data_IF_535982812092
#
_entry.id   IF_535982812092
#
_cell.length_a   1.000
_cell.length_b   1.000
_cell.length_c   1.000
_cell.angle_alpha   90.00
_cell.angle_beta   90.00
_cell.angle_gamma   90.00
#
_symmetry.space_group_name_H-M   'P 1'
#
loop_
_entity.id
_entity.type
_entity.pdbx_description
1 polymer ?
#
# COMPACT_ATOMS: atom_id res chain seq x y z
N UNK A 1 7.54 -7.49 -15.44
CA UNK A 1 5.99 -7.13 -16.01
C UNK A 1 5.89 -6.24 -14.63
N UNK A 2 5.43 -5.28 -14.31
CA UNK A 2 5.09 -4.45 -13.04
C UNK A 2 3.46 -4.72 -13.21
N UNK A 3 3.04 -5.95 -12.70
CA UNK A 3 1.64 -6.06 -12.19
C UNK A 3 0.74 -5.11 -11.29
N UNK A 4 0.46 -3.83 -11.59
CA UNK A 4 -0.39 -2.99 -11.19
C UNK A 4 -1.60 -3.93 -11.31
N UNK A 5 -2.13 -4.44 -10.65
CA UNK A 5 -3.34 -4.45 -9.97
C UNK A 5 -4.49 -3.32 -10.33
N UNK A 6 -5.29 -2.79 -11.49
CA UNK A 6 -6.02 -2.24 -11.60
C UNK A 6 -7.23 -2.25 -10.30
N UNK A 7 -7.45 -0.59 -10.03
CA UNK A 7 -8.73 -0.44 -9.36
C UNK A 7 -10.12 -1.10 -9.56
N UNK A 8 -10.02 -1.45 -10.71
CA UNK A 8 -11.12 -2.25 -11.22
C UNK A 8 -10.93 -4.29 -11.33
N UNK A 9 -9.99 -4.84 -11.21
CA UNK A 9 -9.16 -6.00 -10.76
C UNK A 9 -9.31 -5.98 -9.36
N UNK A 10 -9.00 -5.57 -8.62
CA UNK A 10 -9.00 -4.97 -7.35
C UNK A 10 -10.45 -5.31 -6.81
N UNK A 11 -11.23 -4.78 -7.27
CA UNK A 11 -12.97 -4.63 -6.86
C UNK A 11 -13.35 -6.06 -7.23
N UNK A 12 -12.98 -6.56 -7.90
CA UNK A 12 -13.60 -7.70 -8.24
C UNK A 12 -13.09 -9.15 -7.86
N UNK A 13 -11.85 -8.77 -7.51
CA UNK A 13 -11.08 -9.88 -6.15
C UNK A 13 -12.12 -9.83 -4.95
N UNK A 14 -12.16 -7.93 -4.36
CA UNK A 14 -12.80 -8.05 -3.26
C UNK A 14 -14.43 -9.08 -3.11
N UNK A 15 -15.20 -8.46 -4.44
CA UNK A 15 -16.34 -9.60 -4.72
C UNK A 15 -16.46 -10.87 -4.62
N UNK A 16 -15.53 -11.20 -5.38
CA UNK A 16 -15.26 -12.65 -5.49
C UNK A 16 -15.04 -13.21 -4.00
N UNK A 17 -13.85 -12.69 -3.40
CA UNK A 17 -13.65 -12.80 -1.66
C UNK A 17 -15.12 -12.70 -1.04
N UNK A 18 -16.17 -11.53 -0.64
CA UNK A 18 -16.82 -11.46 0.15
C UNK A 18 -17.86 -12.40 -0.52
N UNK A 19 -18.07 -13.07 -1.79
CA UNK A 19 -19.33 -14.18 -1.87
C UNK A 19 -18.59 -14.98 -1.25
N UNK A 20 -17.30 -15.74 -1.58
CA UNK A 20 -16.56 -17.05 -0.95
C UNK A 20 -17.03 -17.45 0.35
N UNK A 21 -16.82 -16.07 0.99
CA UNK A 21 -16.85 -16.33 2.64
C UNK A 21 -18.48 -15.45 3.33
N UNK A 22 -19.52 -15.79 2.08
CA UNK A 22 -20.70 -15.06 3.10
C UNK A 22 -20.39 -13.96 3.88
N UNK A 23 -19.61 -12.69 3.15
CA UNK A 23 -19.33 -11.50 3.74
C UNK A 23 -19.96 -10.36 3.16
N UNK A 24 -19.94 -9.08 3.50
CA UNK A 24 -20.32 -7.82 2.97
C UNK A 24 -19.03 -7.79 1.82
N UNK A 25 -18.72 -7.10 0.71
CA UNK A 25 -17.58 -6.94 0.11
C UNK A 25 -17.63 -5.62 0.73
N UNK A 26 -18.70 -4.71 1.07
CA UNK A 26 -18.08 -3.28 1.75
C UNK A 26 -16.62 -3.61 3.23
N UNK A 27 -17.31 -4.69 3.88
CA UNK A 27 -16.47 -5.19 5.11
C UNK A 27 -14.43 -4.89 4.53
N UNK A 28 -14.60 -6.48 3.56
CA UNK A 28 -13.44 -6.33 2.80
C UNK A 28 -12.40 -4.90 2.62
N UNK A 29 -13.82 -4.21 1.72
CA UNK A 29 -12.84 -2.84 1.20
C UNK A 29 -12.60 -2.06 2.72
N UNK A 30 -13.10 -1.94 3.41
CA UNK A 30 -12.87 -1.36 4.79
C UNK A 30 -11.75 -1.70 5.02
N UNK A 31 -10.96 -3.17 5.21
CA UNK A 31 -9.98 -3.87 5.55
C UNK A 31 -9.14 -3.20 3.79
N UNK A 32 -8.77 -3.06 3.62
CA UNK A 32 -8.50 -3.11 2.50
C UNK A 32 -7.56 -1.80 2.12
N UNK A 33 -8.81 -0.91 2.54
CA UNK A 33 -7.82 0.41 2.21
C UNK A 33 -7.37 1.03 3.86
N UNK A 34 -7.68 -0.01 4.88
CA UNK A 34 -6.38 0.44 6.25
C UNK A 34 -5.38 -0.73 6.10
N UNK A 35 -5.49 -1.32 5.06
CA UNK A 35 -3.94 -1.90 5.52
C UNK A 35 -2.97 -1.04 4.00
N UNK A 36 -3.94 -0.67 3.52
CA UNK A 36 -3.10 0.22 2.55
C UNK A 36 -2.42 1.54 3.09
N UNK A 37 -3.45 1.87 3.70
CA UNK A 37 -2.84 3.25 4.20
C UNK A 37 -1.41 2.71 5.35
N UNK A 38 -1.42 2.11 6.10
CA UNK A 38 -0.45 1.36 6.90
C UNK A 38 0.39 1.08 5.79
N UNK A 39 0.67 0.72 4.80
CA UNK A 39 1.89 0.40 3.79
C UNK A 39 2.04 1.41 3.10
N UNK A 40 1.12 2.08 3.01
CA UNK A 40 1.70 3.56 2.72
C UNK A 40 2.55 4.42 3.31
N UNK A 41 2.32 4.28 4.86
CA UNK A 41 2.95 5.19 5.52
C UNK A 41 4.17 4.78 5.68
N UNK A 42 4.11 3.48 6.75
CA UNK A 42 5.37 2.61 6.25
C UNK A 42 6.61 2.81 5.30
N UNK A 43 6.11 2.81 4.13
CA UNK A 43 6.61 2.97 2.50
C UNK A 43 7.12 4.84 2.15
N UNK A 44 6.58 5.72 2.96
CA UNK A 44 6.94 7.13 3.00
C UNK A 44 7.85 7.25 4.07
N UNK A 45 7.70 6.71 5.19
CA UNK A 45 8.83 6.63 6.56
C UNK A 45 9.91 6.24 5.81
N UNK A 46 10.16 5.35 5.16
CA UNK A 46 11.57 4.68 4.69
C UNK A 46 11.60 5.42 3.45
N UNK A 47 11.15 5.83 2.74
CA UNK A 47 11.63 6.90 2.00
C UNK A 47 12.23 8.38 2.58
N UNK A 48 11.39 8.76 3.35
CA UNK A 48 12.27 10.12 4.06
C UNK A 48 13.36 9.69 5.27
N UNK A 49 13.69 8.52 5.49
CA UNK A 49 15.09 8.41 5.94
C UNK A 49 15.58 7.61 4.89
N UNK A 50 15.40 7.48 4.45
CA UNK A 50 16.74 6.93 2.93
C UNK A 50 17.22 8.54 2.40
N UNK A 51 16.01 9.79 2.07
CA UNK A 51 16.66 10.71 1.66
C UNK A 51 17.33 11.58 3.02
N UNK A 52 17.15 11.37 4.08
CA UNK A 52 17.94 12.12 4.98
C UNK A 52 19.39 11.54 5.00
N UNK A 53 19.35 10.41 5.21
CA UNK A 53 20.74 9.32 5.28
C UNK A 53 21.28 10.17 3.66
N UNK A 54 20.60 10.13 2.86
CA UNK A 54 21.55 10.48 1.52
C UNK A 54 21.81 12.49 1.35
N UNK A 55 21.07 13.38 2.45
CA UNK A 55 21.18 14.21 2.65
C UNK A 55 22.69 14.77 3.45
N UNK A 56 22.74 13.64 4.63
CA UNK A 56 23.65 13.51 5.82
C UNK A 56 25.23 13.23 5.06
N UNK A 57 24.84 12.30 4.07
CA UNK A 57 26.38 11.74 3.36
C UNK A 57 26.66 12.91 2.56
N UNK A 58 25.83 13.76 1.77
CA UNK A 58 26.56 14.79 1.39
C UNK A 58 27.15 16.17 1.63
N UNK A 59 26.30 16.10 2.84
CA UNK A 59 27.32 17.11 4.10
C UNK A 59 28.55 17.10 4.47
N UNK A 60 28.57 15.47 4.93
CA UNK A 60 29.74 15.03 5.31
C UNK A 60 30.93 14.77 4.76
N UNK A 61 30.68 14.84 3.34
CA UNK A 61 31.51 14.26 2.42
C UNK A 61 32.34 15.85 1.87
N UNK A 62 32.37 16.85 2.73
CA UNK A 62 32.53 18.18 2.62
C UNK A 62 34.15 19.15 3.49
#
# INVERSE_FOLDING_TARGET
>A
MEDSVTDDELRDLIEEKAAEHDLPPDLLLEIYEAEREVVNMDRRSSILKDVRNLLEDAVDDQ
#
